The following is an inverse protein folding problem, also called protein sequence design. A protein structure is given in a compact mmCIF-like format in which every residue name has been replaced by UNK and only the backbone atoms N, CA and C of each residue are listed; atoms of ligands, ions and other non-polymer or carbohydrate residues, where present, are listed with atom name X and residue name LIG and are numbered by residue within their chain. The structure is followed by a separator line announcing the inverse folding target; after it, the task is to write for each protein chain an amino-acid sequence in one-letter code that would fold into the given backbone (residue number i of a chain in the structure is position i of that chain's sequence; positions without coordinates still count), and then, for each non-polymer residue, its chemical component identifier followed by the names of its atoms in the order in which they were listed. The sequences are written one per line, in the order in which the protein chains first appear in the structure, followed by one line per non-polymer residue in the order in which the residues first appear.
data_IF_585885836402
#
_entry.id   IF_585885836402
#
_cell.length_a   1.000
_cell.length_b   1.000
_cell.length_c   1.000
_cell.angle_alpha   90.00
_cell.angle_beta   90.00
_cell.angle_gamma   90.00
#
_symmetry.space_group_name_H-M   'P 1'
#
loop_
_entity.id
_entity.type
_entity.pdbx_description
1 polymer ?
#
# COMPACT_ATOMS: atom_id res chain seq x y z
N UNK A 1 -35.56 35.76 -36.60
CA UNK A 1 -34.42 35.80 -36.49
C UNK A 1 -33.13 35.18 -35.13
N UNK A 2 -34.49 34.31 -35.13
CA UNK A 2 -34.31 33.09 -33.80
C UNK A 2 -33.83 31.88 -33.86
N UNK A 3 -33.33 31.28 -35.49
CA UNK A 3 -33.19 30.17 -35.84
C UNK A 3 -31.70 29.64 -36.11
N UNK A 4 -30.59 30.56 -35.46
CA UNK A 4 -29.35 30.45 -36.17
C UNK A 4 -28.45 29.69 -34.20
N UNK A 5 -29.10 29.25 -34.01
CA UNK A 5 -27.82 27.97 -32.85
C UNK A 5 -28.79 26.90 -32.26
N UNK A 6 -29.37 26.09 -33.07
CA UNK A 6 -29.18 24.47 -33.09
C UNK A 6 -27.79 24.35 -33.78
N UNK A 7 -26.89 24.45 -32.77
CA UNK A 7 -25.55 23.62 -33.05
C UNK A 7 -25.69 22.29 -33.20
N UNK A 8 -26.24 21.63 -34.33
CA UNK A 8 -26.23 20.31 -33.56
C UNK A 8 -25.16 19.76 -33.42
N UNK A 9 -25.17 19.27 -31.93
CA UNK A 9 -23.73 18.83 -31.02
C UNK A 9 -23.76 17.11 -31.78
N UNK A 10 -22.53 17.22 -32.22
CA UNK A 10 -22.59 15.67 -32.81
C UNK A 10 -22.44 14.89 -31.63
N UNK A 11 -23.34 13.81 -31.96
CA UNK A 11 -23.59 12.81 -30.60
C UNK A 11 -22.29 11.67 -31.17
N UNK A 12 -21.96 11.25 -30.69
CA UNK A 12 -21.26 9.74 -31.15
C UNK A 12 -22.07 8.25 -30.35
N UNK A 13 -21.76 7.35 -30.89
CA UNK A 13 -22.50 6.13 -30.16
C UNK A 13 -20.99 5.55 -29.22
N UNK A 14 -21.55 5.49 -27.92
CA UNK A 14 -20.41 4.98 -26.64
C UNK A 14 -20.80 3.07 -26.83
N UNK A 15 -19.74 2.74 -27.07
CA UNK A 15 -19.10 1.19 -27.12
C UNK A 15 -19.14 1.01 -25.54
N UNK A 16 -19.94 -0.27 -24.42
CA UNK A 16 -19.81 -0.60 -23.39
C UNK A 16 -18.83 -1.24 -23.41
N UNK A 17 -18.51 -2.06 -24.23
CA UNK A 17 -17.20 -2.88 -23.79
C UNK A 17 -15.82 -2.12 -24.36
N UNK A 18 -16.20 -0.86 -25.23
CA UNK A 18 -14.46 0.20 -24.90
C UNK A 18 -14.57 0.60 -23.46
N UNK A 19 -15.88 1.24 -22.55
CA UNK A 19 -15.96 1.87 -21.23
C UNK A 19 -15.11 0.87 -20.52
N UNK A 20 -15.79 -0.39 -20.89
CA UNK A 20 -15.12 -1.37 -19.42
C UNK A 20 -13.91 -1.32 -19.45
N UNK A 21 -13.31 -1.79 -20.64
CA UNK A 21 -11.72 -1.99 -21.20
C UNK A 21 -11.16 -0.72 -20.73
N UNK A 22 -11.39 0.39 -21.07
CA UNK A 22 -10.67 1.69 -20.80
C UNK A 22 -10.31 2.11 -19.11
N UNK A 23 -11.52 1.29 -18.02
CA UNK A 23 -11.50 1.17 -16.79
C UNK A 23 -11.04 0.19 -16.44
N UNK A 24 -10.67 -0.70 -16.83
CA UNK A 24 -10.23 -1.55 -16.42
C UNK A 24 -9.06 -1.56 -16.09
N UNK A 25 -7.72 -0.98 -17.63
CA UNK A 25 -6.76 -0.22 -17.35
C UNK A 25 -6.71 0.91 -16.57
N UNK A 26 -7.43 1.85 -16.81
CA UNK A 26 -7.36 3.27 -16.29
C UNK A 26 -8.43 3.41 -15.53
N UNK A 27 -8.55 3.29 -13.90
CA UNK A 27 -9.62 3.62 -13.52
C UNK A 27 -10.12 4.83 -13.20
N UNK A 28 -11.53 5.16 -14.29
CA UNK A 28 -11.96 6.49 -14.25
C UNK A 28 -11.68 6.74 -15.61
N UNK A 29 -11.03 6.14 -16.60
CA UNK A 29 -10.98 6.43 -18.20
C UNK A 29 -12.46 6.07 -18.73
N UNK A 30 -12.92 5.40 -18.45
CA UNK A 30 -13.76 4.80 -18.98
C UNK A 30 -14.89 5.73 -18.47
N UNK A 31 -15.72 6.09 -17.52
CA UNK A 31 -16.20 7.30 -17.08
C UNK A 31 -15.92 8.51 -17.81
N UNK A 32 -14.85 9.05 -17.91
CA UNK A 32 -14.77 9.96 -19.10
C UNK A 32 -14.86 9.81 -20.45
N UNK A 33 -14.67 8.36 -20.93
CA UNK A 33 -15.19 8.41 -22.09
C UNK A 33 -16.74 8.17 -22.37
N UNK A 34 -18.05 8.21 -21.22
CA UNK A 34 -18.97 7.96 -21.50
C UNK A 34 -19.44 9.52 -20.91
N UNK A 35 -18.85 10.73 -20.94
CA UNK A 35 -18.65 11.85 -21.08
C UNK A 35 -19.03 12.50 -19.54
N UNK A 36 -18.33 11.62 -18.60
CA UNK A 36 -18.24 11.91 -16.92
C UNK A 36 -16.58 12.23 -16.41
N UNK A 37 -16.52 12.82 -16.56
CA UNK A 37 -14.84 13.29 -16.04
C UNK A 37 -14.90 13.80 -15.04
N UNK A 38 -15.97 14.38 -14.01
CA UNK A 38 -16.22 14.64 -12.99
C UNK A 38 -15.97 13.26 -11.80
N UNK A 39 -16.89 12.23 -12.23
CA UNK A 39 -17.28 10.77 -11.80
C UNK A 39 -15.55 9.55 -12.29
N UNK A 40 -15.22 9.94 -13.38
CA UNK A 40 -13.68 9.11 -13.77
C UNK A 40 -12.58 9.51 -12.42
N UNK A 41 -12.46 11.11 -12.19
CA UNK A 41 -11.77 11.53 -11.45
C UNK A 41 -12.00 11.09 -9.96
N UNK A 42 -13.33 11.05 -9.48
CA UNK A 42 -13.81 10.46 -8.24
C UNK A 42 -12.88 9.21 -8.12
N UNK A 43 -13.50 8.31 -9.13
CA UNK A 43 -13.16 7.19 -9.12
C UNK A 43 -11.30 6.83 -8.92
N UNK A 44 -10.65 8.01 -9.50
CA UNK A 44 -9.38 7.31 -9.74
C UNK A 44 -8.79 7.96 -8.17
N UNK A 45 -9.10 9.29 -7.55
CA UNK A 45 -8.98 9.42 -6.51
C UNK A 45 -9.10 8.92 -5.15
N UNK A 46 -10.51 7.97 -5.08
CA UNK A 46 -10.48 7.21 -4.20
C UNK A 46 -9.58 5.98 -4.73
N UNK A 47 -9.16 5.56 -5.27
CA UNK A 47 -8.57 4.29 -5.63
C UNK A 47 -6.73 4.38 -5.06
N UNK A 48 -6.69 5.86 -5.31
CA UNK A 48 -5.24 6.68 -4.99
C UNK A 48 -5.10 6.59 -3.41
N UNK A 49 -6.05 7.65 -2.82
CA UNK A 49 -6.20 7.86 -1.33
C UNK A 49 -6.77 6.75 -0.68
N UNK A 50 -7.26 5.33 -0.90
CA UNK A 50 -7.34 3.93 -0.12
C UNK A 50 -5.77 3.10 -0.53
N UNK A 51 -5.33 3.19 -1.44
CA UNK A 51 -3.71 2.77 -1.55
C UNK A 51 -2.40 3.29 -0.57
N UNK A 52 -2.61 4.95 -0.81
CA UNK A 52 -1.49 5.75 0.09
C UNK A 52 -2.34 5.73 1.76
N UNK A 53 -3.21 5.27 2.39
CA UNK A 53 -3.82 5.03 3.20
C UNK A 53 -3.51 3.62 3.77
N UNK A 54 -3.61 2.93 3.08
CA UNK A 54 -3.31 1.57 3.55
C UNK A 54 -1.94 1.04 4.32
N UNK A 55 -0.73 1.64 3.50
CA UNK A 55 0.53 1.29 4.33
C UNK A 55 0.48 2.28 5.66
N UNK A 56 0.25 3.64 5.48
CA UNK A 56 -0.23 4.62 6.84
C UNK A 56 -0.81 4.16 7.94
N UNK A 57 -1.98 3.23 7.72
CA UNK A 57 -2.05 2.68 8.48
C UNK A 57 -1.72 1.63 9.09
N UNK A 58 -0.47 0.92 8.86
CA UNK A 58 0.50 0.19 9.43
C UNK A 58 1.70 0.52 10.42
N UNK A 59 1.41 1.82 10.60
CA UNK A 59 2.36 2.35 10.99
C UNK A 59 1.94 2.72 12.77
N UNK A 60 0.53 1.85 13.10
CA UNK A 60 -0.03 2.14 14.22
C UNK A 60 0.37 1.10 15.54
N UNK A 61 0.26 1.88 16.46
CA UNK A 61 1.35 1.26 17.34
C UNK A 61 0.66 -0.54 18.08
N UNK A 62 -1.03 -0.63 17.15
CA UNK A 62 -1.23 -1.92 17.85
C UNK A 62 -1.48 -2.71 16.95
N UNK A 63 -1.16 -4.04 16.79
CA UNK A 63 -1.41 -4.37 15.52
C UNK A 63 -2.46 -4.75 15.07
N UNK A 64 -3.64 -4.60 15.76
CA UNK A 64 -5.45 -4.76 15.53
C UNK A 64 -5.70 -3.78 14.92
N UNK A 65 -5.43 -2.03 15.80
CA UNK A 65 -5.93 -1.11 15.14
C UNK A 65 -4.85 -0.65 13.76
N UNK A 66 -4.04 -1.45 13.56
CA UNK A 66 -3.28 -1.10 12.47
C UNK A 66 -3.81 -1.76 11.05
N UNK A 67 -3.94 -3.55 11.46
CA UNK A 67 -4.70 -4.18 10.46
C UNK A 67 -6.06 -4.04 10.23
N UNK A 68 -7.00 -3.71 10.67
CA UNK A 68 -8.55 -3.89 10.38
C UNK A 68 -8.48 -2.24 9.26
N UNK A 69 -8.18 -0.75 9.53
CA UNK A 69 -7.24 -0.14 8.63
C UNK A 69 -7.16 -0.54 7.35
N UNK A 70 -5.81 -1.37 7.12
CA UNK A 70 -5.16 -1.90 6.37
C UNK A 70 -6.06 -2.81 5.09
N UNK A 71 -7.39 -3.97 5.77
CA UNK A 71 -8.01 -4.91 5.19
C UNK A 71 -9.16 -3.54 4.39
N UNK A 72 -9.70 -2.68 5.14
CA UNK A 72 -10.56 -2.00 5.25
C UNK A 72 -10.57 -1.28 3.61
N UNK A 73 -8.92 -0.62 3.75
CA UNK A 73 -8.97 0.37 2.46
C UNK A 73 -8.44 -0.58 1.11
N UNK A 74 -7.98 -1.71 1.79
CA UNK A 74 -7.11 -2.45 0.68
C UNK A 74 -8.53 -2.81 -0.30
N UNK A 75 -9.93 -3.66 0.42
CA UNK A 75 -11.11 -3.76 -0.16
C UNK A 75 -11.54 -2.04 -0.66
N UNK A 76 -11.89 -1.75 -0.13
CA UNK A 76 -12.08 -0.12 -1.03
C UNK A 76 -11.39 0.27 -2.21
N UNK A 77 -10.13 -0.22 -2.19
CA UNK A 77 -9.13 0.12 -3.22
C UNK A 77 -9.73 -0.83 -4.07
N UNK A 78 -9.95 -2.65 -3.93
CA UNK A 78 -10.13 -3.44 -4.77
C UNK A 78 -11.65 -3.04 -5.31
N UNK A 79 -12.55 -2.83 -4.44
CA UNK A 79 -14.17 -2.68 -4.90
C UNK A 79 -14.14 -1.33 -5.86
N UNK A 80 -13.29 -0.03 -5.69
CA UNK A 80 -13.35 0.81 -6.80
C UNK A 80 -12.51 0.42 -8.15
N UNK A 81 -11.77 -0.68 -8.01
CA UNK A 81 -11.32 -1.11 -9.26
C UNK A 81 -11.92 -2.32 -9.74
N UNK A 82 -13.21 -2.98 -9.37
CA UNK A 82 -14.24 -3.70 -9.86
C UNK A 82 -15.29 -2.58 -10.23
N UNK A 83 -16.02 -1.84 -9.37
CA UNK A 83 -16.91 -0.78 -9.46
C UNK A 83 -17.10 0.22 -10.76
N UNK A 84 -15.67 0.57 -11.06
CA UNK A 84 -15.30 1.66 -12.30
C UNK A 84 -15.41 1.16 -13.74
N UNK A 85 -15.25 0.14 -13.63
CA UNK A 85 -15.33 -0.50 -15.29
C UNK A 85 -16.87 -1.40 -15.17
N UNK A 86 -17.29 -1.87 -14.21
CA UNK A 86 -18.92 -2.04 -14.56
C UNK A 86 -19.78 -1.12 -14.18
N UNK A 87 -19.61 0.23 -13.76
CA UNK A 87 -20.18 0.88 -14.07
C UNK A 87 -20.44 1.78 -15.47
N UNK A 88 -18.97 2.50 -15.88
CA UNK A 88 -18.88 2.76 -16.83
C UNK A 88 -19.51 1.91 -18.02
N UNK A 89 -19.64 0.73 -18.02
CA UNK A 89 -20.21 -0.49 -18.95
C UNK A 89 -21.76 -0.15 -18.96
N UNK A 90 -22.39 -0.13 -17.37
CA UNK A 90 -23.81 0.26 -17.71
C UNK A 90 -24.21 1.74 -17.64
N UNK A 91 -23.32 2.64 -17.52
CA UNK A 91 -23.81 4.01 -18.27
C UNK A 91 -23.65 4.04 -19.60
N UNK A 92 -22.52 2.85 -20.44
CA UNK A 92 -22.44 3.07 -21.97
C UNK A 92 -23.67 2.64 -22.38
N UNK A 93 -24.21 1.44 -21.85
CA UNK A 93 -25.67 0.95 -22.24
C UNK A 93 -26.71 1.65 -22.57
N UNK A 94 -26.85 2.54 -21.05
CA UNK A 94 -28.25 3.04 -20.63
C UNK A 94 -28.08 4.69 -21.77
N UNK A 95 -27.10 5.17 -21.49
CA UNK A 95 -26.74 6.75 -22.49
C UNK A 95 -25.56 6.11 -23.97
N UNK A 96 -26.57 5.71 -25.21
CA UNK A 96 -25.79 4.90 -25.96
C UNK A 96 -25.22 6.52 -26.97
N UNK A 97 -25.87 7.61 -26.77
CA UNK A 97 -25.93 8.55 -27.28
C UNK A 97 -25.52 9.93 -27.05
N UNK A 98 -24.34 10.06 -26.45
CA UNK A 98 -24.30 11.35 -25.73
C UNK A 98 -23.50 12.79 -26.66
N UNK A 99 -23.54 13.91 -26.17
CA UNK A 99 -23.01 15.02 -26.65
C UNK A 99 -21.44 15.07 -26.80
N UNK A 100 -20.99 15.19 -27.41
CA UNK A 100 -19.63 15.19 -27.47
C UNK A 100 -18.92 16.28 -26.75
N UNK A 101 -18.15 16.39 -25.58
CA UNK A 101 -17.68 16.95 -25.23
C UNK A 101 -16.51 17.60 -25.70
N UNK A 102 -15.38 18.89 -25.19
CA UNK A 102 -14.30 18.96 -25.25
C UNK A 102 -13.08 18.07 -24.84
N UNK A 103 -13.23 17.36 -23.33
CA UNK A 103 -12.26 16.42 -23.13
C UNK A 103 -13.43 14.97 -23.54
N UNK A 104 -14.08 14.66 -24.45
CA UNK A 104 -14.00 13.60 -25.14
C UNK A 104 -13.04 13.37 -26.52
N UNK A 105 -12.09 14.13 -26.66
CA UNK A 105 -10.92 13.81 -27.61
C UNK A 105 -9.98 13.03 -27.56
N UNK A 106 -9.20 12.43 -28.27
CA UNK A 106 -7.89 11.37 -28.08
C UNK A 106 -6.97 12.37 -27.20
N UNK A 107 -6.70 13.42 -27.55
CA UNK A 107 -5.80 13.98 -26.65
C UNK A 107 -6.18 14.34 -25.37
N UNK A 108 -7.55 14.34 -24.85
CA UNK A 108 -7.57 14.26 -23.51
C UNK A 108 -7.91 12.67 -22.79
N UNK A 109 -8.16 12.04 -23.34
CA UNK A 109 -8.40 10.38 -23.04
C UNK A 109 -6.90 10.32 -22.89
N UNK A 110 -5.40 10.53 -23.44
CA UNK A 110 -4.51 10.48 -23.66
C UNK A 110 -3.79 11.30 -22.72
N UNK A 111 -4.18 12.59 -22.05
CA UNK A 111 -4.23 13.39 -21.27
C UNK A 111 -4.05 12.60 -19.55
N UNK A 112 -5.44 12.14 -19.62
CA UNK A 112 -6.07 11.36 -18.17
C UNK A 112 -5.25 9.95 -18.01
N UNK A 113 -4.97 9.06 -18.92
CA UNK A 113 -4.37 8.08 -19.04
C UNK A 113 -2.66 8.45 -18.33
N UNK A 114 -2.51 8.85 -19.08
CA UNK A 114 -0.88 9.59 -18.59
C UNK A 114 -1.04 10.31 -17.24
N UNK A 115 -1.91 10.97 -16.70
CA UNK A 115 -2.31 11.56 -15.36
C UNK A 115 -2.18 10.28 -14.58
N UNK A 116 -3.19 9.48 -14.82
CA UNK A 116 -3.34 8.11 -14.11
C UNK A 116 -1.99 7.55 -13.66
N UNK A 117 -1.57 6.83 -14.91
CA UNK A 117 0.06 7.13 -14.89
C UNK A 117 0.97 7.00 -13.94
N UNK A 118 1.14 8.36 -13.66
CA UNK A 118 1.68 8.84 -12.89
C UNK A 118 1.63 8.59 -11.63
N UNK A 119 0.38 9.43 -11.68
CA UNK A 119 -0.12 9.28 -10.18
C UNK A 119 -0.32 7.39 -9.28
N UNK A 120 -0.14 6.51 -10.38
CA UNK A 120 -0.08 4.98 -10.05
C UNK A 120 1.67 4.69 -10.43
N UNK A 121 2.57 5.47 -10.37
CA UNK A 121 3.65 5.39 -10.18
C UNK A 121 4.30 6.01 -9.09
N UNK A 122 3.85 7.26 -9.01
CA UNK A 122 3.99 8.24 -7.73
C UNK A 122 3.66 7.43 -6.54
N UNK A 123 2.62 6.47 -6.26
CA UNK A 123 2.33 5.64 -5.34
C UNK A 123 2.61 4.21 -5.63
N UNK A 124 3.28 4.08 -6.65
CA UNK A 124 4.33 2.36 -6.04
C UNK A 124 5.40 2.91 -6.04
N UNK A 125 6.10 3.97 -6.28
CA UNK A 125 7.19 4.58 -5.30
C UNK A 125 7.35 4.95 -4.20
N UNK A 126 6.26 5.55 -3.77
CA UNK A 126 5.83 5.50 -2.60
C UNK A 126 6.19 4.58 -1.30
N UNK A 127 4.84 3.51 -2.01
CA UNK A 127 5.17 2.26 -1.53
C UNK A 127 6.15 1.48 -1.34
N UNK A 128 7.45 1.22 -2.23
CA UNK A 128 8.80 0.93 -2.46
C UNK A 128 9.78 1.86 -1.79
N UNK A 129 9.78 3.27 -1.25
CA UNK A 129 10.73 3.50 -0.26
C UNK A 129 10.07 3.09 0.97
N UNK A 130 9.11 2.71 1.31
CA UNK A 130 8.41 2.44 2.84
C UNK A 130 8.67 1.59 3.46
N UNK A 131 8.20 0.77 2.35
CA UNK A 131 8.39 -0.84 2.09
C UNK A 131 8.96 -1.72 1.70
N UNK A 132 9.51 -3.07 2.77
CA UNK A 132 9.95 -3.89 1.59
C UNK A 132 9.87 -5.20 1.93
N UNK A 133 10.01 -6.13 1.27
CA UNK A 133 9.57 -7.47 1.48
C UNK A 133 11.22 -8.13 1.55
N UNK A 134 11.46 -8.95 3.12
CA UNK A 134 12.59 -9.79 3.45
C UNK A 134 11.77 -11.14 3.48
N UNK A 135 12.87 -12.19 3.45
CA UNK A 135 12.93 -13.61 3.67
C UNK A 135 13.51 -13.72 5.22
N UNK A 136 13.17 -14.10 5.69
CA UNK A 136 13.54 -15.14 6.87
C UNK A 136 14.37 -15.98 6.55
N UNK A 137 15.97 -15.69 7.37
CA UNK A 137 16.71 -17.18 6.87
C UNK A 137 17.20 -17.66 8.28
N UNK A 138 17.17 -17.27 9.45
CA UNK A 138 17.25 -18.13 10.19
C UNK A 138 16.24 -18.24 11.31
N UNK A 139 16.40 -18.78 12.24
CA UNK A 139 15.01 -19.64 13.45
C UNK A 139 14.96 -19.06 14.96
N UNK A 140 15.82 -17.48 14.85
CA UNK A 140 15.45 -16.91 15.95
C UNK A 140 14.64 -15.83 16.33
N UNK A 141 13.88 -15.86 15.17
CA UNK A 141 12.55 -15.38 15.18
C UNK A 141 11.47 -16.20 15.89
N UNK A 142 11.70 -17.47 15.93
CA UNK A 142 10.70 -18.65 16.53
C UNK A 142 10.44 -18.16 18.22
N UNK A 143 9.03 -18.67 18.61
CA UNK A 143 7.72 -19.41 17.25
C UNK A 143 7.19 -18.39 16.75
N UNK A 144 7.30 -16.96 16.59
CA UNK A 144 6.44 -16.15 15.89
C UNK A 144 6.89 -16.02 14.33
N UNK A 145 8.07 -16.03 13.96
CA UNK A 145 8.36 -16.02 12.46
C UNK A 145 9.33 -17.94 12.45
N UNK A 146 9.05 -18.50 11.63
CA UNK A 146 9.66 -19.18 11.08
C UNK A 146 11.24 -19.07 10.11
N UNK A 147 11.62 -19.72 9.71
CA UNK A 147 13.03 -19.71 8.79
C UNK A 147 11.82 -20.54 6.92
N UNK A 148 12.05 -19.38 5.96
CA UNK A 148 12.04 -18.89 5.04
C UNK A 148 10.19 -18.25 4.86
N UNK A 149 9.68 -18.00 5.96
CA UNK A 149 8.89 -16.59 6.07
C UNK A 149 9.00 -15.77 5.41
N UNK A 150 8.31 -14.95 3.90
CA UNK A 150 8.16 -13.51 4.14
C UNK A 150 7.49 -12.75 4.76
N UNK A 151 8.15 -11.43 5.15
CA UNK A 151 7.99 -10.60 6.00
C UNK A 151 7.56 -8.87 5.34
N UNK A 152 7.22 -8.30 5.75
CA UNK A 152 6.44 -7.16 5.40
C UNK A 152 7.78 -5.96 5.93
N UNK A 153 8.60 -5.68 5.67
CA UNK A 153 9.31 -4.56 6.50
C UNK A 153 8.96 -3.49 5.91
N UNK A 154 8.25 -2.74 7.76
CA UNK A 154 8.85 -1.21 7.37
C UNK A 154 9.89 -0.43 7.73
N UNK A 155 10.51 0.24 6.62
CA UNK A 155 11.42 0.65 6.52
C UNK A 155 11.84 2.26 7.92
N UNK A 156 10.97 2.64 7.98
CA UNK A 156 10.76 3.83 8.92
C UNK A 156 10.36 3.69 10.25
N UNK A 157 11.27 3.96 11.52
CA UNK A 157 10.30 4.25 12.53
C UNK A 157 10.85 5.67 13.11
N UNK A 158 9.19 6.13 12.41
CA UNK A 158 8.89 7.59 12.83
C UNK A 158 9.24 8.38 14.71
N UNK A 159 8.59 7.14 15.12
CA UNK A 159 8.75 7.27 16.70
C UNK A 159 9.85 6.40 17.36
N UNK A 160 10.66 6.39 16.36
CA UNK A 160 12.25 5.54 16.92
C UNK A 160 11.60 4.08 17.23
N UNK A 161 12.81 3.38 17.47
CA UNK A 161 12.45 1.81 18.22
C UNK A 161 12.41 2.30 19.26
N UNK A 162 11.64 0.58 19.99
CA UNK A 162 11.23 0.76 21.62
C UNK A 162 11.93 -0.52 21.60
N UNK A 163 11.87 -0.94 23.29
CA UNK A 163 12.19 -1.68 23.35
C UNK A 163 10.90 -3.60 22.86
N UNK A 164 11.73 -4.16 22.38
CA UNK A 164 10.95 -5.28 22.25
C UNK A 164 10.22 -5.68 20.85
N UNK A 165 10.65 -4.64 19.98
CA UNK A 165 10.55 -4.57 18.63
C UNK A 165 11.32 -5.34 17.87
N UNK A 166 10.64 -6.13 17.16
CA UNK A 166 11.71 -6.76 16.02
C UNK A 166 12.00 -6.20 15.02
N UNK A 167 13.05 -6.23 14.54
CA UNK A 167 14.15 -5.73 13.44
C UNK A 167 14.67 -6.51 12.81
N UNK A 168 14.44 -6.27 11.55
CA UNK A 168 15.48 -7.25 10.16
C UNK A 168 16.65 -6.49 9.89
N UNK A 169 17.38 -7.32 10.09
CA UNK A 169 18.75 -6.95 9.37
C UNK A 169 19.29 -7.33 8.25
N UNK A 170 20.28 -6.73 7.92
CA UNK A 170 20.38 -6.83 6.31
C UNK A 170 21.11 -8.54 5.76
N UNK A 171 21.74 -8.97 7.05
CA UNK A 171 21.78 -10.54 6.65
C UNK A 171 20.46 -11.34 6.59
N UNK A 172 19.81 -11.12 6.53
CA UNK A 172 18.08 -11.78 6.21
C UNK A 172 17.55 -12.22 7.84
N UNK A 173 18.06 -11.99 9.09
CA UNK A 173 18.36 -12.48 10.55
C UNK A 173 16.95 -11.44 11.02
N UNK A 174 16.71 -12.05 11.93
CA UNK A 174 15.48 -11.38 12.94
C UNK A 174 16.29 -11.02 14.20
N UNK A 175 16.13 -9.82 14.46
CA UNK A 175 16.75 -9.05 15.83
C UNK A 175 15.21 -8.94 16.55
N UNK A 176 15.48 -8.78 17.88
CA UNK A 176 14.34 -7.87 18.98
C UNK A 176 15.62 -6.67 19.59
N UNK A 177 14.76 -5.94 19.49
CA UNK A 177 15.54 -4.14 20.47
C UNK A 177 15.24 -4.60 21.92
N UNK A 178 16.55 -4.69 22.32
CA UNK A 178 16.99 -5.24 23.65
C UNK A 178 17.12 -3.98 24.51
N UNK A 179 17.34 -2.78 24.15
CA UNK A 179 18.45 -1.72 24.68
C UNK A 179 17.89 -0.85 23.90
N UNK A 180 17.99 0.50 24.14
CA UNK A 180 17.80 2.03 23.75
C UNK A 180 18.84 2.93 23.59
N UNK A 181 19.13 3.76 23.18
CA UNK A 181 20.30 5.00 23.26
C UNK A 181 20.18 5.04 24.51
N UNK A 182 21.32 5.10 25.18
CA UNK A 182 21.14 5.80 26.33
C UNK A 182 21.31 4.83 27.29
N UNK A 183 20.66 3.40 27.31
CA UNK A 183 20.69 2.73 27.96
C UNK A 183 21.91 2.03 28.51
N UNK A 184 22.00 1.77 30.05
CA UNK A 184 22.91 0.62 30.32
C UNK A 184 22.93 -0.32 30.13
N UNK A 185 23.72 -1.41 29.30
CA UNK A 185 23.92 -2.95 29.16
C UNK A 185 24.54 -3.30 29.30
N UNK A 186 24.34 -4.83 30.15
CA UNK A 186 25.39 -5.51 31.32
C UNK A 186 25.08 -6.60 31.23
N UNK A 187 25.91 -7.83 30.34
CA UNK A 187 25.92 -9.12 30.03
C UNK A 187 27.17 -9.85 31.51
N UNK A 188 25.80 -11.00 32.14
CA UNK A 188 26.65 -11.11 33.28
C UNK A 188 25.92 -13.00 33.98
N UNK A 189 26.81 -13.47 33.57
CA UNK A 189 26.14 -15.35 33.72
C UNK A 189 24.84 -15.79 32.61
N UNK A 190 24.83 -15.45 32.01
CA UNK A 190 23.70 -15.60 30.67
C UNK A 190 22.90 -14.60 31.38
N UNK A 191 22.77 -13.42 32.01
CA UNK A 191 21.77 -12.49 32.24
C UNK A 191 22.17 -11.02 31.62
N UNK A 192 20.96 -10.65 31.03
CA UNK A 192 21.10 -9.55 30.74
C UNK A 192 20.32 -8.45 31.62
N UNK A 193 20.56 -7.31 31.76
CA UNK A 193 20.69 -5.97 32.42
C UNK A 193 20.64 -5.14 31.75
N UNK A 194 19.62 -4.26 31.76
CA UNK A 194 19.42 -3.51 31.04
C UNK A 194 18.97 -2.24 32.17
N UNK A 195 20.09 -1.00 32.66
CA UNK A 195 19.62 0.26 33.37
C UNK A 195 19.55 -0.66 35.04
N UNK A 196 20.43 -1.07 35.01
CA UNK A 196 20.94 -2.69 36.66
C UNK A 196 19.20 -3.29 36.59
N UNK A 197 18.45 -3.58 35.93
CA UNK A 197 17.22 -4.64 35.86
C UNK A 197 17.25 -5.52 35.31
N UNK A 198 16.84 -6.49 35.07
CA UNK A 198 17.21 -7.86 34.48
C UNK A 198 15.94 -7.88 33.78
N UNK A 199 16.62 -8.28 32.71
CA UNK A 199 15.71 -8.29 31.39
C UNK A 199 15.17 -9.72 31.12
N UNK A 200 13.40 -9.73 31.68
CA UNK A 200 13.33 -10.85 31.35
C UNK A 200 12.77 -11.75 30.06
N UNK A 201 13.69 -12.99 30.05
CA UNK A 201 14.32 -13.02 28.91
C UNK A 201 13.12 -14.54 28.45
N UNK A 202 12.37 -14.70 28.84
CA UNK A 202 11.18 -15.04 28.62
C UNK A 202 10.87 -15.29 26.83
N UNK A 203 11.10 -14.60 26.22
CA UNK A 203 11.34 -14.93 24.68
C UNK A 203 12.30 -15.08 23.57
N UNK A 204 13.65 -15.22 24.50
CA UNK A 204 14.69 -15.43 23.32
C UNK A 204 14.80 -16.74 23.54
N UNK A 205 14.54 -17.35 22.44
CA UNK A 205 15.29 -18.87 21.98
C UNK A 205 16.44 -19.02 23.19
N UNK A 206 16.48 -20.10 23.43
CA UNK A 206 17.70 -20.57 23.81
C UNK A 206 19.04 -21.13 23.30
N UNK A 207 19.15 -20.31 21.86
CA UNK A 207 19.74 -20.70 20.68
C UNK A 207 20.57 -19.18 20.66
N UNK A 208 19.41 -18.37 20.72
CA UNK A 208 20.21 -16.58 21.01
C UNK A 208 20.80 -16.34 21.69
N UNK A 209 21.00 -17.40 23.02
CA UNK A 209 22.06 -17.31 24.06
C UNK A 209 23.15 -18.13 23.97
N UNK A 210 23.10 -19.02 23.22
CA UNK A 210 24.35 -20.12 22.58
C UNK A 210 24.98 -19.03 22.04
N UNK A 211 24.31 -18.61 20.88
CA UNK A 211 25.42 -17.86 20.12
C UNK A 211 26.77 -16.98 20.60
N UNK A 212 25.99 -16.31 22.01
CA UNK A 212 26.51 -15.07 22.23
C UNK A 212 27.89 -15.83 23.68
N UNK A 213 27.39 -16.95 23.71
CA UNK A 213 28.74 -18.02 24.71
C UNK A 213 29.58 -18.68 23.56
N UNK A 214 29.29 -18.93 22.19
CA UNK A 214 30.15 -19.43 21.11
C UNK A 214 31.28 -18.58 20.88
N UNK A 215 31.26 -17.43 21.20
CA UNK A 215 32.17 -16.20 20.05
C UNK A 215 33.12 -15.99 21.57
N UNK A 216 33.04 -16.14 22.60
CA UNK A 216 33.97 -16.18 23.77
C UNK A 216 34.91 -16.97 23.85
N UNK A 217 35.24 -18.44 23.55
CA UNK A 217 36.02 -19.54 23.53
C UNK A 217 37.29 -19.17 22.23
N UNK A 218 37.16 -18.34 21.59
CA UNK A 218 38.28 -18.21 20.81
C UNK A 218 39.11 -16.59 21.13
#
# INVERSE_FOLDING_TARGET
MADKIIQTQKREARSPGAAFVLSLFFTGLGQMYDGDLAKGAVFLLLRTAALLAAPAAMVTRDPLSGIIPVICLGAAALATAIASPVEAMARAKTHRELPVRGYNSIAAHGGFAFFATILTAVVALTLAVFFNTGKVTDSRGEPLLERGDIVLIYRYAPNGYRRGDLVFLRDGSIGRVMALPGDMVRYDKNIFYVNGRILPLGYLADDFIGSFSKDRSD
#
